data_IF_898849352367
#
_entry.id   IF_898849352367
#
_cell.length_a   1.000
_cell.length_b   1.000
_cell.length_c   1.000
_cell.angle_alpha   90.00
_cell.angle_beta   90.00
_cell.angle_gamma   90.00
#
_symmetry.space_group_name_H-M   'P 1'
#
loop_
_entity.id
_entity.type
_entity.pdbx_description
1 polymer ?
#
# COMPACT_ATOMS: atom_id res chain seq x y z
N UNK A 1 87.09 119.30 57.11
CA UNK A 1 87.59 118.78 55.75
C UNK A 1 87.00 117.14 56.07
N UNK A 2 87.55 116.55 56.87
CA UNK A 2 87.29 115.17 57.05
C UNK A 2 86.15 114.71 57.15
N UNK A 3 85.02 115.02 57.20
CA UNK A 3 83.22 115.31 57.48
C UNK A 3 82.35 114.85 56.17
N UNK A 4 82.97 114.76 55.26
CA UNK A 4 81.90 114.92 53.73
C UNK A 4 82.78 113.69 53.13
N UNK A 5 84.12 113.10 53.65
CA UNK A 5 84.99 111.93 52.34
C UNK A 5 84.23 110.75 52.97
N UNK A 6 83.92 110.53 54.23
CA UNK A 6 83.52 109.57 55.07
C UNK A 6 81.99 109.01 54.60
N UNK A 7 81.05 109.94 54.10
CA UNK A 7 79.49 110.32 53.76
C UNK A 7 79.96 109.64 52.07
N UNK A 8 80.43 110.05 51.30
CA UNK A 8 80.83 109.78 50.05
C UNK A 8 81.10 108.49 49.91
N UNK A 9 81.95 107.87 50.91
CA UNK A 9 82.75 106.01 50.75
C UNK A 9 81.28 105.55 51.35
N UNK A 10 80.60 105.95 52.14
CA UNK A 10 79.06 104.85 52.31
C UNK A 10 78.33 104.87 51.55
N UNK A 11 78.23 106.29 50.64
CA UNK A 11 76.90 105.73 49.42
C UNK A 11 77.67 104.81 48.44
N UNK A 12 79.12 105.01 48.10
CA UNK A 12 79.99 104.24 46.84
C UNK A 12 79.07 102.85 47.29
N UNK A 13 79.39 102.13 48.74
CA UNK A 13 79.51 101.03 48.81
C UNK A 13 77.71 100.71 49.10
N UNK A 14 77.00 101.51 49.17
CA UNK A 14 75.90 101.28 49.21
C UNK A 14 74.83 101.34 47.51
N UNK A 15 75.77 102.08 46.62
CA UNK A 15 75.27 101.55 44.93
C UNK A 15 76.41 100.69 44.59
N UNK A 16 77.24 99.93 44.90
CA UNK A 16 77.87 98.89 44.78
C UNK A 16 76.52 98.06 45.06
N UNK A 17 76.35 97.61 46.23
CA UNK A 17 75.14 96.49 46.48
C UNK A 17 74.25 96.25 45.87
N UNK A 18 73.06 97.88 45.31
CA UNK A 18 72.55 98.16 44.58
C UNK A 18 72.73 97.54 43.14
N UNK A 19 73.75 97.74 42.69
CA UNK A 19 74.04 97.32 41.03
C UNK A 19 74.25 95.78 41.60
N UNK A 20 74.47 94.83 42.28
CA UNK A 20 74.59 93.43 42.26
C UNK A 20 73.33 92.69 42.57
N UNK A 21 72.36 93.44 43.49
CA UNK A 21 71.56 93.23 43.51
C UNK A 21 70.45 93.16 41.93
N UNK A 22 70.50 93.99 41.39
CA UNK A 22 69.73 94.17 39.86
C UNK A 22 70.00 93.65 38.95
N UNK A 23 71.50 93.41 39.10
CA UNK A 23 72.11 92.29 38.22
C UNK A 23 71.72 91.13 38.27
N UNK A 24 71.76 90.27 39.37
CA UNK A 24 71.07 88.76 39.52
C UNK A 24 69.74 88.74 39.63
N UNK A 25 68.60 90.09 39.63
CA UNK A 25 67.83 90.14 39.45
C UNK A 25 67.50 90.14 38.20
N UNK A 26 67.86 90.87 37.24
CA UNK A 26 67.55 90.72 35.92
C UNK A 26 68.16 89.02 34.92
N UNK A 27 68.95 88.82 35.44
CA UNK A 27 69.36 87.74 35.09
C UNK A 27 68.02 86.43 35.54
N UNK A 28 67.93 86.49 36.41
CA UNK A 28 66.59 85.19 36.58
C UNK A 28 65.54 85.39 36.18
N UNK A 29 65.01 86.63 35.98
CA UNK A 29 63.76 87.41 34.41
C UNK A 29 64.43 86.82 33.37
N UNK A 30 65.33 86.97 32.74
CA UNK A 30 65.39 86.23 31.48
C UNK A 30 65.42 84.73 31.54
N UNK A 31 65.83 83.99 32.75
CA UNK A 31 66.06 82.47 32.19
C UNK A 31 64.25 82.18 32.19
N UNK A 32 63.69 82.29 32.76
CA UNK A 32 62.44 82.72 33.41
C UNK A 32 61.28 82.82 31.94
N UNK A 33 61.64 84.03 31.33
CA UNK A 33 61.10 84.11 30.34
C UNK A 33 61.16 82.94 29.05
N UNK A 34 62.52 82.90 29.27
CA UNK A 34 62.98 81.94 27.57
C UNK A 34 61.88 80.39 27.86
N UNK A 35 61.81 79.91 29.37
CA UNK A 35 60.77 78.68 29.66
C UNK A 35 59.60 79.10 29.33
N UNK A 36 58.97 80.24 29.47
CA UNK A 36 57.80 80.61 29.33
C UNK A 36 57.42 80.65 27.50
N UNK A 37 58.25 81.01 26.97
CA UNK A 37 58.57 81.49 25.36
C UNK A 37 58.36 79.78 24.20
N UNK A 38 59.18 79.09 25.41
CA UNK A 38 59.45 77.85 24.80
C UNK A 38 57.97 76.66 24.57
N UNK A 39 57.09 77.08 26.09
CA UNK A 39 55.87 76.04 26.77
C UNK A 39 55.06 76.74 25.38
N UNK A 40 54.87 78.14 25.28
CA UNK A 40 54.36 79.12 24.00
C UNK A 40 54.42 78.74 22.95
N UNK A 41 55.79 78.54 22.22
CA UNK A 41 55.89 77.62 21.02
C UNK A 41 55.49 76.23 20.46
N UNK A 42 55.35 75.42 21.60
CA UNK A 42 55.08 74.19 21.71
C UNK A 42 53.73 74.20 21.39
N UNK A 43 52.77 75.37 22.65
CA UNK A 43 51.62 75.07 22.48
C UNK A 43 51.04 75.63 21.13
N UNK A 44 51.65 76.85 20.49
CA UNK A 44 51.18 77.56 19.05
C UNK A 44 52.05 76.14 18.45
N UNK A 45 52.28 75.58 18.21
CA UNK A 45 52.77 74.38 17.32
C UNK A 45 51.53 73.12 16.96
N UNK A 46 51.25 72.86 18.70
CA UNK A 46 50.00 72.34 18.72
C UNK A 46 48.87 72.37 18.29
N UNK A 47 48.67 74.05 18.88
CA UNK A 47 47.46 74.49 18.18
C UNK A 47 47.23 74.37 16.42
N UNK A 48 48.35 74.80 15.73
CA UNK A 48 48.50 74.76 14.45
C UNK A 48 47.98 73.36 13.99
N UNK A 49 48.73 72.12 14.62
CA UNK A 49 48.67 70.89 14.42
C UNK A 49 47.00 70.11 14.66
N UNK A 50 46.42 70.83 15.70
CA UNK A 50 44.97 70.52 15.89
C UNK A 50 43.99 71.42 15.01
N UNK A 51 44.56 72.78 14.54
CA UNK A 51 43.44 73.50 13.37
C UNK A 51 43.55 72.37 12.45
N UNK A 52 45.01 71.98 12.15
CA UNK A 52 44.98 71.31 10.82
C UNK A 52 44.00 70.14 10.52
N UNK A 53 44.39 68.91 11.81
CA UNK A 53 43.51 68.11 12.21
C UNK A 53 41.84 67.85 11.91
N UNK A 54 41.67 69.10 12.66
CA UNK A 54 40.09 69.25 12.88
C UNK A 54 39.64 70.02 11.20
N UNK A 55 40.77 70.75 10.24
CA UNK A 55 40.29 71.26 9.08
C UNK A 55 40.17 69.89 8.33
N UNK A 56 41.44 68.83 8.25
CA UNK A 56 41.04 67.61 7.89
C UNK A 56 39.78 66.33 7.72
N UNK A 57 39.73 66.81 9.57
CA UNK A 57 38.56 65.87 9.99
C UNK A 57 37.25 66.20 9.41
N UNK A 58 36.73 67.70 9.73
CA UNK A 58 35.78 68.40 9.08
C UNK A 58 36.04 68.05 7.13
N UNK A 59 36.58 67.96 6.62
CA UNK A 59 36.75 67.94 5.41
C UNK A 59 36.40 66.16 4.81
N UNK A 60 36.85 65.53 6.03
CA UNK A 60 36.56 64.05 5.76
C UNK A 60 34.74 63.67 5.92
N UNK A 61 34.66 64.30 7.10
CA UNK A 61 33.04 63.88 7.10
C UNK A 61 31.86 64.63 6.23
N UNK A 62 32.49 66.13 5.32
CA UNK A 62 31.80 66.42 4.30
C UNK A 62 31.32 65.59 3.50
N UNK A 63 32.73 64.63 3.39
CA UNK A 63 32.89 64.24 1.86
C UNK A 63 31.95 62.95 2.51
N UNK A 64 32.02 62.09 3.35
CA UNK A 64 31.34 60.73 3.87
C UNK A 64 29.62 61.21 4.05
N UNK A 65 29.48 62.70 4.29
CA UNK A 65 28.01 63.00 4.21
C UNK A 65 27.59 63.17 2.52
N UNK A 66 28.69 63.53 1.69
CA UNK A 66 28.04 63.57 0.82
C UNK A 66 28.22 62.03 0.11
N UNK A 67 29.11 61.16 -0.14
CA UNK A 67 28.93 60.14 -0.68
C UNK A 67 27.18 59.32 -0.20
N UNK A 68 27.34 59.42 1.40
CA UNK A 68 26.07 58.93 1.80
C UNK A 68 24.50 59.87 1.44
N UNK A 69 24.97 61.06 0.96
CA UNK A 69 23.75 61.47 0.40
C UNK A 69 23.81 61.14 -1.24
N UNK A 70 24.56 60.87 -1.83
CA UNK A 70 24.72 60.57 -3.35
C UNK A 70 23.93 59.29 -3.00
N UNK A 71 24.57 58.39 -2.30
CA UNK A 71 23.87 57.02 -2.22
C UNK A 71 22.49 57.14 -1.68
N UNK A 72 22.05 57.51 -1.21
CA UNK A 72 20.63 57.96 -1.20
C UNK A 72 20.21 58.47 -1.89
N UNK A 73 20.53 59.14 -2.47
CA UNK A 73 19.96 59.98 -4.31
C UNK A 73 20.02 59.05 -4.93
N UNK A 74 20.89 58.08 -5.18
CA UNK A 74 21.09 56.48 -5.76
C UNK A 74 19.80 55.70 -6.10
N UNK A 75 19.83 55.99 -4.59
CA UNK A 75 18.76 54.78 -4.24
C UNK A 75 17.03 55.14 -4.38
N UNK A 76 17.56 56.52 -3.81
CA UNK A 76 15.59 57.36 -4.25
C UNK A 76 15.52 57.70 -5.64
N UNK A 77 16.56 57.42 -6.80
CA UNK A 77 16.33 57.74 -8.30
C UNK A 77 16.52 56.38 -8.66
N UNK A 78 17.13 55.67 -8.54
CA UNK A 78 16.80 54.17 -8.56
C UNK A 78 15.65 53.86 -8.17
N UNK A 79 14.55 54.47 -8.72
CA UNK A 79 12.49 53.71 -8.22
C UNK A 79 13.22 52.20 -8.56
N UNK A 80 13.21 51.80 -7.43
CA UNK A 80 12.41 50.60 -7.82
C UNK A 80 11.54 50.28 -9.05
N UNK A 81 11.61 49.60 -10.15
CA UNK A 81 10.69 49.57 -10.55
C UNK A 81 9.77 49.14 -9.56
N UNK A 82 8.35 49.84 -9.66
CA UNK A 82 7.10 49.74 -9.72
C UNK A 82 6.85 48.19 -9.67
N UNK A 83 7.98 46.95 -9.40
CA UNK A 83 7.52 45.59 -9.70
C UNK A 83 6.12 45.45 -9.30
N UNK A 84 5.43 45.15 -10.14
CA UNK A 84 3.94 45.32 -9.76
C UNK A 84 3.21 44.34 -9.27
N UNK A 85 3.43 44.66 -7.80
CA UNK A 85 3.83 43.27 -6.82
C UNK A 85 2.25 42.83 -6.47
N UNK A 86 1.41 43.56 -7.18
CA UNK A 86 -0.48 43.27 -7.69
C UNK A 86 -0.19 42.13 -9.28
N UNK A 87 0.37 42.81 -9.94
CA UNK A 87 0.64 41.75 -11.27
C UNK A 87 1.23 40.43 -11.07
N UNK A 88 2.22 40.23 -10.33
CA UNK A 88 3.24 38.96 -10.04
C UNK A 88 2.10 38.46 -9.24
N UNK A 89 1.80 39.02 -8.10
CA UNK A 89 0.48 38.45 -6.97
C UNK A 89 -0.64 37.96 -7.84
N UNK A 90 -1.26 38.54 -8.74
CA UNK A 90 -2.06 37.57 -9.39
C UNK A 90 -1.70 36.86 -10.59
N UNK A 91 -0.84 37.35 -11.27
CA UNK A 91 0.17 35.50 -11.83
C UNK A 91 0.20 34.49 -10.63
N UNK A 92 0.79 34.92 -9.78
CA UNK A 92 0.95 33.87 -8.82
C UNK A 92 -0.31 33.11 -8.35
N UNK A 93 -1.13 34.06 -8.19
CA UNK A 93 -2.52 33.38 -7.44
C UNK A 93 -3.77 32.70 -8.94
N UNK A 94 -3.10 33.71 -9.85
CA UNK A 94 -3.99 32.03 -11.38
C UNK A 94 -3.10 31.21 -11.14
N UNK A 95 -1.94 30.72 -11.33
CA UNK A 95 -1.07 29.72 -11.37
C UNK A 95 -1.71 28.72 -10.31
N UNK A 96 -1.86 29.18 -8.87
CA UNK A 96 -2.08 28.75 -7.60
C UNK A 96 -3.58 27.80 -7.74
N UNK A 97 -4.60 28.69 -8.64
CA UNK A 97 -5.49 28.06 -8.93
C UNK A 97 -5.65 27.03 -10.32
N UNK A 98 -4.95 27.32 -11.01
CA UNK A 98 -4.69 26.18 -12.30
C UNK A 98 -3.65 25.28 -11.55
N UNK A 99 -2.95 24.98 -10.09
CA UNK A 99 -2.52 23.60 -10.13
C UNK A 99 -3.46 22.93 -9.04
N UNK A 100 -4.13 23.91 -8.37
CA UNK A 100 -5.37 23.50 -7.31
C UNK A 100 -6.34 22.95 -8.35
N UNK A 101 -7.37 23.38 -9.56
CA UNK A 101 -7.70 22.58 -10.51
C UNK A 101 -7.32 21.33 -11.13
N UNK A 102 -6.17 21.16 -11.45
CA UNK A 102 -5.18 20.32 -11.81
C UNK A 102 -5.00 19.07 -10.85
N UNK A 103 -4.78 19.26 -9.67
CA UNK A 103 -4.92 18.51 -8.78
C UNK A 103 -6.17 17.62 -8.44
N UNK A 104 -7.17 18.60 -8.60
CA UNK A 104 -9.12 18.14 -8.44
C UNK A 104 -8.92 17.36 -9.82
N UNK A 105 -8.77 17.52 -10.65
CA UNK A 105 -8.67 16.60 -12.05
C UNK A 105 -8.17 15.11 -11.70
N UNK A 106 -6.52 15.45 -10.72
CA UNK A 106 -5.97 14.58 -11.16
C UNK A 106 -7.10 13.25 -9.52
N UNK A 107 -7.39 13.97 -8.89
CA UNK A 107 -8.30 13.12 -7.56
C UNK A 107 -9.31 12.63 -8.40
N UNK A 108 -9.87 13.19 -9.46
CA UNK A 108 -11.08 12.73 -10.40
C UNK A 108 -10.65 11.56 -11.06
N UNK A 109 -9.10 11.18 -11.90
CA UNK A 109 -8.85 10.29 -12.41
C UNK A 109 -8.27 8.99 -11.67
N UNK A 110 -7.81 9.49 -10.39
CA UNK A 110 -7.14 8.54 -9.48
C UNK A 110 -8.53 7.39 -9.01
N UNK A 111 -9.89 8.30 -8.67
CA UNK A 111 -10.97 7.91 -8.42
C UNK A 111 -11.62 6.81 -9.25
N UNK A 112 -11.53 7.37 -10.40
CA UNK A 112 -11.89 7.03 -11.69
C UNK A 112 -11.08 5.35 -11.75
N UNK A 113 -9.58 5.39 -11.73
CA UNK A 113 -9.17 4.16 -12.07
C UNK A 113 -9.25 3.78 -10.80
N UNK A 114 -9.38 3.81 -9.36
CA UNK A 114 -9.45 2.79 -8.39
C UNK A 114 -10.65 1.91 -8.67
N UNK A 115 -11.99 2.54 -9.31
CA UNK A 115 -13.43 2.06 -9.69
C UNK A 115 -12.93 0.97 -10.43
N UNK A 116 -12.24 1.49 -11.48
CA UNK A 116 -11.87 0.35 -12.49
C UNK A 116 -11.59 -0.70 -12.42
N UNK A 117 -10.04 -0.50 -11.48
CA UNK A 117 -9.44 -1.43 -11.27
C UNK A 117 -10.28 -2.31 -10.37
N UNK A 118 -11.30 -1.91 -9.19
CA UNK A 118 -11.89 -2.85 -8.85
C UNK A 118 -12.69 -3.64 -9.27
N UNK A 119 -13.50 -2.85 -10.67
CA UNK A 119 -14.41 -3.95 -11.35
C UNK A 119 -13.84 -5.19 -12.36
N UNK A 120 -12.28 -4.52 -12.40
CA UNK A 120 -11.41 -5.61 -13.26
C UNK A 120 -11.10 -7.02 -12.46
N UNK A 121 -11.11 -6.76 -11.16
CA UNK A 121 -10.63 -7.32 -9.84
C UNK A 121 -11.44 -8.26 -9.71
N UNK A 122 -13.18 -7.88 -10.13
CA UNK A 122 -14.45 -8.54 -9.74
C UNK A 122 -14.55 -10.00 -11.08
N UNK A 123 -13.85 -9.82 -12.25
CA UNK A 123 -13.52 -10.43 -13.15
C UNK A 123 -12.52 -11.56 -13.05
N UNK A 124 -13.12 -12.27 -12.88
CA UNK A 124 -11.71 -13.84 -12.23
C UNK A 124 -11.10 -13.92 -13.64
N UNK A 125 -9.98 -14.22 -12.96
CA UNK A 125 -8.49 -14.25 -13.71
C UNK A 125 -8.74 -15.58 -14.50
N UNK A 126 -7.74 -16.05 -15.46
CA UNK A 126 -7.88 -17.02 -16.01
C UNK A 126 -7.40 -18.41 -14.71
N UNK A 127 -6.83 -18.25 -14.18
CA UNK A 127 -6.28 -19.15 -12.54
C UNK A 127 -7.37 -19.30 -12.35
N UNK A 128 -8.54 -18.64 -11.84
CA UNK A 128 -9.74 -19.00 -10.65
C UNK A 128 -10.26 -19.46 -11.71
N UNK A 129 -10.36 -18.99 -13.07
CA UNK A 129 -11.30 -20.18 -13.71
C UNK A 129 -10.75 -21.39 -14.35
N UNK A 130 -9.74 -21.73 -14.23
CA UNK A 130 -8.98 -22.74 -14.26
C UNK A 130 -9.32 -23.74 -12.82
N UNK A 131 -9.44 -22.68 -11.80
CA UNK A 131 -9.40 -23.70 -10.21
C UNK A 131 -10.93 -24.06 -10.53
N UNK A 132 -12.08 -22.79 -10.83
CA UNK A 132 -13.28 -23.22 -10.70
C UNK A 132 -13.94 -24.75 -11.62
N UNK A 133 -13.14 -24.63 -12.76
CA UNK A 133 -13.34 -26.03 -13.88
C UNK A 133 -13.01 -27.30 -13.29
N UNK A 134 -11.63 -27.21 -12.51
CA UNK A 134 -11.19 -28.62 -11.59
C UNK A 134 -12.48 -28.81 -10.81
N UNK A 135 -12.94 -27.49 -9.70
CA UNK A 135 -13.96 -27.53 -8.58
C UNK A 135 -14.89 -28.17 -9.49
N UNK A 136 -15.64 -27.90 -10.40
CA UNK A 136 -17.24 -28.62 -11.17
C UNK A 136 -16.80 -30.06 -11.77
N UNK A 137 -15.88 -30.16 -12.23
CA UNK A 137 -15.27 -31.56 -12.63
C UNK A 137 -15.09 -32.33 -11.14
N UNK A 138 -14.51 -31.81 -10.15
CA UNK A 138 -14.54 -32.82 -8.99
C UNK A 138 -16.45 -32.97 -8.40
N UNK A 139 -16.72 -32.20 -8.22
CA UNK A 139 -18.08 -31.80 -7.86
C UNK A 139 -19.34 -33.27 -8.65
N UNK A 140 -18.99 -32.90 -10.06
CA UNK A 140 -19.49 -33.77 -11.00
C UNK A 140 -19.47 -35.39 -10.80
N UNK A 141 -17.87 -35.38 -10.63
CA UNK A 141 -17.37 -36.85 -10.09
C UNK A 141 -18.41 -37.34 -8.81
N UNK A 142 -18.11 -36.61 -7.86
CA UNK A 142 -18.83 -36.65 -6.16
C UNK A 142 -20.34 -37.24 -6.54
N UNK A 143 -20.67 -36.04 -7.57
CA UNK A 143 -22.37 -36.55 -7.34
C UNK A 143 -22.63 -37.56 -8.28
N UNK A 144 -21.80 -37.34 -8.97
CA UNK A 144 -22.21 -39.46 -10.11
C UNK A 144 -21.76 -40.52 -9.15
N UNK A 145 -21.09 -40.41 -8.27
CA UNK A 145 -20.66 -41.72 -7.15
C UNK A 145 -21.64 -41.43 -6.36
N UNK A 146 -22.37 -40.86 -5.67
CA UNK A 146 -23.61 -40.31 -5.25
C UNK A 146 -24.52 -41.28 -5.58
N UNK A 147 -25.13 -40.38 -6.93
CA UNK A 147 -25.81 -41.47 -7.78
C UNK A 147 -25.52 -42.77 -8.17
N UNK A 148 -24.10 -43.19 -8.19
CA UNK A 148 -24.06 -44.56 -8.25
C UNK A 148 -24.41 -45.52 -7.37
N UNK A 149 -24.13 -45.06 -6.07
CA UNK A 149 -24.15 -45.73 -4.67
C UNK A 149 -26.15 -45.58 -4.65
N UNK A 150 -26.37 -44.65 -4.60
CA UNK A 150 -28.23 -44.32 -4.29
C UNK A 150 -28.66 -45.60 -4.65
N UNK A 151 -28.45 -45.78 -6.26
CA UNK A 151 -28.86 -46.90 -6.92
C UNK A 151 -28.75 -47.92 -6.60
N UNK A 152 -27.42 -48.05 -6.39
CA UNK A 152 -27.20 -49.97 -5.56
C UNK A 152 -27.86 -49.64 -4.20
N UNK A 153 -28.11 -49.20 -3.67
CA UNK A 153 -28.79 -49.16 -2.28
C UNK A 153 -30.26 -49.53 -2.66
N UNK A 154 -30.80 -48.81 -3.66
CA UNK A 154 -32.23 -48.74 -3.94
C UNK A 154 -32.66 -50.17 -4.90
N UNK A 155 -31.52 -50.85 -5.54
CA UNK A 155 -31.60 -52.37 -5.78
C UNK A 155 -31.46 -53.06 -5.30
N UNK A 156 -30.34 -53.19 -3.91
CA UNK A 156 -30.01 -54.26 -3.20
C UNK A 156 -31.54 -54.28 -2.26
N UNK A 157 -32.33 -52.93 -1.64
CA UNK A 157 -33.69 -52.89 -1.17
C UNK A 157 -34.63 -53.40 -2.02
N UNK A 158 -34.75 -53.23 -3.28
CA UNK A 158 -35.96 -54.04 -3.84
C UNK A 158 -35.45 -55.61 -3.57
N UNK A 159 -34.43 -55.93 -4.15
CA UNK A 159 -34.03 -57.31 -3.94
C UNK A 159 -34.45 -58.11 -2.81
N UNK A 160 -34.02 -57.25 -1.72
CA UNK A 160 -34.06 -57.94 0.14
C UNK A 160 -35.77 -58.20 -0.22
N UNK A 161 -36.64 -57.03 -0.56
CA UNK A 161 -37.83 -56.67 -0.34
C UNK A 161 -38.31 -57.85 -0.69
N UNK A 162 -38.21 -58.12 -2.48
CA UNK A 162 -38.51 -59.45 -3.67
C UNK A 162 -38.38 -60.56 -2.31
N UNK A 163 -37.05 -60.68 -2.08
CA UNK A 163 -36.60 -62.20 -1.00
C UNK A 163 -37.56 -62.76 0.18
N UNK A 164 -37.91 -61.50 0.54
CA UNK A 164 -39.00 -61.21 2.35
C UNK A 164 -39.86 -61.45 1.47
N UNK A 165 -40.67 -60.73 0.53
CA UNK A 165 -42.02 -61.24 -0.50
C UNK A 165 -42.30 -62.70 -0.44
N UNK A 166 -41.15 -63.67 -0.75
CA UNK A 166 -40.94 -65.21 -1.52
C UNK A 166 -41.19 -65.86 -0.29
N UNK A 167 -40.39 -65.60 0.79
CA UNK A 167 -40.27 -66.36 1.95
C UNK A 167 -41.93 -66.06 2.84
N UNK A 168 -42.39 -64.50 2.63
CA UNK A 168 -43.72 -64.82 3.56
C UNK A 168 -44.77 -65.40 2.75
N UNK A 169 -44.76 -65.88 1.10
CA UNK A 169 -45.20 -66.26 0.72
C UNK A 169 -45.08 -67.86 0.72
N UNK A 170 -44.10 -68.48 1.02
CA UNK A 170 -43.60 -69.80 1.01
C UNK A 170 -44.18 -69.78 2.61
N UNK A 171 -43.77 -69.34 3.73
CA UNK A 171 -44.64 -68.90 4.65
C UNK A 171 -45.99 -69.35 5.15
N UNK A 172 -46.76 -68.63 4.17
CA UNK A 172 -48.30 -68.42 4.28
C UNK A 172 -48.49 -69.97 3.70
N UNK A 173 -47.87 -70.54 2.58
CA UNK A 173 -47.80 -71.69 1.95
C UNK A 173 -48.17 -73.23 2.61
N UNK A 174 -46.79 -73.13 3.96
CA UNK A 174 -46.55 -73.87 4.78
C UNK A 174 -47.43 -73.99 5.78
N UNK A 175 -48.14 -72.75 6.03
CA UNK A 175 -48.87 -72.58 7.20
C UNK A 175 -50.52 -73.21 6.74
N UNK A 176 -50.80 -72.81 5.65
CA UNK A 176 -51.84 -73.38 5.08
C UNK A 176 -51.65 -75.06 5.03
N UNK A 177 -50.88 -75.26 4.26
CA UNK A 177 -50.53 -76.93 4.38
C UNK A 177 -50.84 -77.60 6.34
N UNK A 178 -50.17 -76.99 6.91
CA UNK A 178 -49.96 -77.62 7.99
C UNK A 178 -51.52 -77.34 8.84
N UNK A 179 -52.07 -76.41 8.88
CA UNK A 179 -53.62 -76.06 9.22
C UNK A 179 -54.49 -77.06 9.00
N UNK A 180 -54.44 -77.29 7.11
CA UNK A 180 -55.39 -77.91 7.10
C UNK A 180 -55.10 -79.58 6.79
N UNK A 181 -54.21 -80.18 7.44
CA UNK A 181 -53.19 -81.47 7.53
C UNK A 181 -53.79 -82.36 8.26
N UNK A 182 -54.05 -81.80 9.62
CA UNK A 182 -55.09 -83.06 10.86
C UNK A 182 -56.53 -83.04 10.15
N UNK A 183 -56.69 -82.00 9.55
CA UNK A 183 -59.06 -82.44 9.10
C UNK A 183 -58.59 -83.21 7.73
N UNK A 184 -57.73 -82.79 6.65
CA UNK A 184 -57.18 -83.39 5.41
C UNK A 184 -57.17 -85.17 5.81
N UNK A 185 -56.60 -85.76 6.69
CA UNK A 185 -56.50 -86.54 7.25
C UNK A 185 -57.36 -87.59 8.07
N UNK A 186 -58.40 -86.64 8.45
CA UNK A 186 -59.66 -87.16 9.66
C UNK A 186 -60.49 -87.97 8.43
N UNK A 187 -60.40 -88.45 7.23
CA UNK A 187 -60.82 -89.19 6.28
C UNK A 187 -60.30 -89.32 5.40
N UNK A 188 -60.83 -90.95 4.93
CA UNK A 188 -60.49 -91.53 3.46
C UNK A 188 -60.37 -90.48 2.30
N UNK A 189 -61.88 -89.82 2.20
CA UNK A 189 -62.16 -88.89 0.97
C UNK A 189 -61.60 -87.60 0.99
N UNK A 190 -61.47 -87.17 2.44
CA UNK A 190 -60.77 -85.55 2.41
C UNK A 190 -58.89 -85.86 2.34
N UNK A 191 -58.55 -87.02 2.73
CA UNK A 191 -57.19 -87.06 1.91
C UNK A 191 -56.75 -87.31 0.74
N UNK A 192 -57.95 -88.19 -0.38
CA UNK A 192 -57.29 -88.09 -1.58
C UNK A 192 -57.52 -86.36 -1.83
N UNK A 193 -58.72 -85.64 -1.68
CA UNK A 193 -59.01 -84.00 -2.02
C UNK A 193 -57.86 -83.74 -1.21
N UNK A 194 -57.15 -83.85 -0.21
CA UNK A 194 -55.70 -82.97 0.41
C UNK A 194 -54.27 -83.17 -0.65
N UNK A 195 -54.24 -84.60 -1.36
CA UNK A 195 -53.48 -85.19 -2.52
C UNK A 195 -53.57 -84.27 -3.55
N UNK A 196 -54.43 -84.32 -4.14
CA UNK A 196 -55.03 -83.74 -5.61
C UNK A 196 -54.73 -81.89 -5.19
N UNK A 197 -55.07 -81.14 -4.67
CA UNK A 197 -54.36 -79.73 -3.78
C UNK A 197 -52.97 -79.35 -3.88
N UNK A 198 -52.55 -80.60 -3.53
CA UNK A 198 -51.04 -80.70 -2.93
C UNK A 198 -50.10 -80.73 -4.53
N UNK A 199 -50.72 -81.64 -5.07
CA UNK A 199 -50.03 -81.87 -6.44
C UNK A 199 -50.44 -80.60 -7.30
N UNK A 200 -51.60 -79.86 -7.21
CA UNK A 200 -52.39 -78.98 -8.11
C UNK A 200 -50.83 -77.70 -7.74
N UNK A 201 -50.67 -77.84 -6.34
CA UNK A 201 -49.36 -76.28 -5.81
C UNK A 201 -47.82 -76.52 -6.30
N UNK A 202 -47.54 -77.90 -6.04
CA UNK A 202 -46.39 -78.54 -7.03
C UNK A 202 -46.34 -78.56 -8.22
N UNK A 203 -47.34 -78.48 -9.27
CA UNK A 203 -47.46 -78.16 -10.16
C UNK A 203 -47.10 -76.69 -10.29
N UNK A 204 -48.21 -75.74 -9.61
CA UNK A 204 -47.79 -74.20 -9.49
C UNK A 204 -46.57 -74.23 -9.44
N UNK A 205 -46.18 -74.00 -8.30
CA UNK A 205 -44.85 -73.82 -7.92
C UNK A 205 -44.16 -74.18 -9.01
N UNK A 206 -43.83 -75.09 -9.67
CA UNK A 206 -43.05 -75.46 -10.87
C UNK A 206 -42.93 -74.66 -12.07
N UNK A 207 -44.87 -74.26 -12.26
CA UNK A 207 -44.84 -73.08 -13.70
C UNK A 207 -44.37 -72.17 -13.21
N UNK A 208 -44.43 -71.38 -11.94
CA UNK A 208 -43.90 -70.49 -11.46
C UNK A 208 -42.41 -70.27 -11.41
N UNK A 209 -41.60 -71.18 -11.28
CA UNK A 209 -40.05 -71.46 -11.30
C UNK A 209 -39.62 -71.44 -12.67
N UNK A 210 -40.36 -71.74 -13.73
CA UNK A 210 -40.30 -71.87 -15.13
C UNK A 210 -40.00 -70.07 -15.52
N UNK A 211 -41.86 -69.66 -15.05
CA UNK A 211 -41.97 -68.43 -15.81
C UNK A 211 -40.92 -67.70 -15.41
N UNK A 212 -39.94 -67.45 -13.91
CA UNK A 212 -39.22 -66.63 -13.41
C UNK A 212 -38.31 -67.20 -14.50
N UNK A 213 -37.49 -68.28 -14.33
CA UNK A 213 -36.52 -69.04 -15.25
C UNK A 213 -35.82 -68.48 -16.45
N UNK A 214 -37.68 -67.94 -17.36
CA UNK A 214 -38.01 -67.65 -18.49
C UNK A 214 -37.56 -66.16 -18.70
N UNK A 215 -37.93 -65.26 -17.99
CA UNK A 215 -37.87 -63.66 -17.60
C UNK A 215 -36.21 -63.43 -17.18
N UNK A 216 -35.37 -64.14 -16.51
CA UNK A 216 -34.11 -63.82 -16.19
C UNK A 216 -33.14 -64.50 -17.19
N UNK A 217 -33.64 -65.09 -18.03
CA UNK A 217 -32.64 -65.81 -19.35
C UNK A 217 -33.24 -64.12 -20.45
N UNK A 218 -34.44 -64.14 -20.68
CA UNK A 218 -34.76 -63.04 -21.41
C UNK A 218 -33.79 -62.06 -21.07
N UNK A 219 -33.73 -60.86 -19.49
CA UNK A 219 -33.14 -60.37 -19.22
C UNK A 219 -31.31 -60.58 -19.47
N UNK A 220 -31.38 -61.74 -19.29
CA UNK A 220 -29.51 -62.07 -19.34
C UNK A 220 -29.49 -61.74 -21.01
N UNK A 221 -30.35 -61.84 -21.68
CA UNK A 221 -29.85 -61.94 -23.34
C UNK A 221 -29.47 -60.37 -23.57
N UNK A 222 -30.88 -59.39 -23.64
CA UNK A 222 -30.76 -57.91 -23.63
C UNK A 222 -29.54 -57.62 -22.36
N UNK A 223 -28.79 -57.53 -21.77
CA UNK A 223 -27.72 -57.38 -20.63
C UNK A 223 -26.29 -57.71 -22.19
N UNK A 224 -26.58 -59.22 -21.90
CA UNK A 224 -25.34 -59.32 -23.40
C UNK A 224 -25.04 -58.59 -24.71
N UNK A 225 -26.57 -58.66 -24.96
CA UNK A 225 -26.72 -57.69 -26.11
C UNK A 225 -26.11 -56.08 -26.25
N UNK A 226 -26.47 -55.38 -24.80
CA UNK A 226 -26.26 -53.81 -24.33
C UNK A 226 -24.79 -54.26 -24.40
N UNK A 227 -24.04 -54.89 -23.51
CA UNK A 227 -22.65 -55.39 -23.51
C UNK A 227 -21.77 -54.88 -24.39
N UNK A 228 -22.33 -55.65 -25.65
CA UNK A 228 -21.55 -56.33 -27.09
C UNK A 228 -21.73 -54.43 -27.70
N UNK A 229 -22.89 -53.69 -27.41
CA UNK A 229 -22.84 -52.46 -27.56
C UNK A 229 -21.94 -51.56 -27.30
N UNK A 230 -22.02 -51.82 -26.35
CA UNK A 230 -20.79 -51.39 -25.50
C UNK A 230 -19.24 -51.04 -25.54
N UNK A 231 -19.10 -52.37 -25.88
CA UNK A 231 -17.69 -52.27 -26.13
C UNK A 231 -17.48 -52.16 -27.79
N UNK A 232 -18.25 -52.23 -28.55
CA UNK A 232 -18.24 -51.43 -29.90
C UNK A 232 -18.22 -49.99 -29.84
N UNK A 233 -19.23 -49.12 -29.17
CA UNK A 233 -18.64 -47.83 -28.93
C UNK A 233 -17.24 -47.52 -27.87
N UNK A 234 -17.05 -48.09 -27.20
CA UNK A 234 -15.39 -47.95 -26.80
C UNK A 234 -14.54 -47.96 -27.80
N UNK A 235 -14.24 -49.20 -28.59
CA UNK A 235 -13.46 -49.50 -29.37
C UNK A 235 -13.63 -48.07 -30.50
N UNK A 236 -15.14 -47.39 -30.91
CA UNK A 236 -15.06 -45.98 -31.64
C UNK A 236 -13.81 -45.04 -30.72
N UNK A 237 -14.71 -45.16 -29.81
CA UNK A 237 -14.09 -43.95 -28.88
C UNK A 237 -12.24 -44.13 -28.40
N UNK A 238 -11.60 -45.14 -28.72
CA UNK A 238 -10.38 -45.34 -28.23
C UNK A 238 -9.33 -45.18 -29.99
N UNK A 239 -10.44 -45.43 -30.97
CA UNK A 239 -9.85 -44.98 -32.60
C UNK A 239 -10.05 -43.39 -32.22
N UNK A 240 -10.97 -42.54 -32.21
CA UNK A 240 -11.48 -41.42 -31.69
C UNK A 240 -10.10 -40.49 -31.31
N UNK A 241 -10.09 -40.92 -29.81
CA UNK A 241 -9.12 -40.62 -28.98
C UNK A 241 -7.45 -40.65 -29.96
N UNK A 242 -7.59 -41.89 -30.55
CA UNK A 242 -5.99 -42.14 -31.38
C UNK A 242 -5.63 -40.76 -32.59
N UNK A 243 -6.58 -40.64 -32.99
CA UNK A 243 -7.12 -39.56 -34.42
C UNK A 243 -6.36 -38.27 -33.45
N UNK A 244 -7.26 -37.71 -32.60
CA UNK A 244 -6.98 -36.44 -32.09
C UNK A 244 -5.76 -36.42 -31.72
N UNK A 245 -4.72 -37.35 -31.10
CA UNK A 245 -3.85 -37.70 -30.59
C UNK A 245 -2.85 -37.40 -31.66
N UNK A 246 -3.22 -37.97 -33.06
CA UNK A 246 -2.56 -38.13 -33.70
C UNK A 246 -2.18 -36.64 -34.79
N UNK A 247 -3.70 -35.89 -34.68
CA UNK A 247 -4.32 -34.74 -35.22
C UNK A 247 -3.41 -33.38 -34.48
N UNK A 248 -3.39 -33.59 -33.24
CA UNK A 248 -2.81 -32.66 -32.55
C UNK A 248 -0.93 -32.64 -32.45
N UNK A 249 -0.57 -33.89 -32.76
CA UNK A 249 1.13 -34.38 -33.32
C UNK A 249 0.97 -33.24 -34.40
N UNK A 250 0.38 -33.19 -35.69
CA UNK A 250 0.39 -32.76 -36.71
C UNK A 250 0.38 -31.31 -36.72
N UNK A 251 -0.21 -30.79 -35.85
CA UNK A 251 -1.32 -29.48 -35.58
C UNK A 251 0.76 -28.75 -35.14
N UNK A 252 1.01 -29.37 -34.05
CA UNK A 252 1.83 -28.58 -33.08
C UNK A 252 3.38 -28.92 -34.14
N UNK A 253 3.32 -29.50 -35.13
CA UNK A 253 4.93 -29.58 -36.11
C UNK A 253 4.66 -28.51 -37.27
#
# INVERSE_FOLDING_TARGET
MKSKILEEYEILNKIRSICSQDYNSSKIIMEADQGVLRKLQELVLSNESLKRRELEFRGKCKNEMRELQQLVNEVEETDLPDVNFEEENRILNELSERVINARLLLGRKTRAISILQRQLDQVPSRAELAQYQRRFLELYCQVSAKHRETKQFFTLYNTLNDTHQYLNKELTLLNSILDNYSDAMSSSSRKEQFMNQFDAIVEGVKQNKFKVEQKRNDEKKVEDDLRLQLLELLDIQRQYVAALKQLSETVTK
#
